data_IF_108623077550
#
_entry.id   IF_108623077550
#
_cell.length_a   1.000
_cell.length_b   1.000
_cell.length_c   1.000
_cell.angle_alpha   90.00
_cell.angle_beta   90.00
_cell.angle_gamma   90.00
#
_symmetry.space_group_name_H-M   'P 1'
#
loop_
_entity.id
_entity.type
_entity.pdbx_description
1 polymer ?
#
# COMPACT_ATOMS: atom_id res chain seq x y z
N UNK A 1 18.00 -3.03 -1.04
CA UNK A 1 18.29 -1.49 -1.03
C UNK A 1 16.83 -1.17 -0.11
N UNK A 2 16.06 -2.31 0.95
CA UNK A 2 15.35 -1.69 1.24
C UNK A 2 13.91 -0.60 0.56
N UNK A 3 12.69 -0.24 1.43
CA UNK A 3 12.15 0.65 1.44
C UNK A 3 13.11 2.05 0.37
N UNK A 4 14.02 2.42 0.83
CA UNK A 4 14.72 3.54 0.14
C UNK A 4 14.58 3.53 -1.33
N UNK A 5 15.51 1.96 -1.61
CA UNK A 5 15.62 1.81 -2.91
C UNK A 5 14.61 2.37 -3.52
N UNK A 6 13.54 1.35 -3.39
CA UNK A 6 12.57 1.15 -4.10
C UNK A 6 11.76 2.48 -4.64
N UNK A 7 11.23 3.56 -3.01
CA UNK A 7 11.09 4.85 -3.42
C UNK A 7 11.68 5.84 -4.25
N UNK A 8 12.99 5.46 -3.97
CA UNK A 8 14.18 6.22 -5.06
C UNK A 8 14.11 5.64 -6.39
N UNK A 9 13.77 4.21 -6.45
CA UNK A 9 13.77 4.13 -8.23
C UNK A 9 11.98 4.31 -8.82
N UNK A 10 11.09 3.99 -8.16
CA UNK A 10 9.46 4.52 -8.64
C UNK A 10 9.74 5.87 -8.78
N UNK A 11 10.34 7.11 -7.99
CA UNK A 11 10.68 8.30 -7.99
C UNK A 11 11.32 8.75 -9.30
N UNK A 12 12.50 8.10 -9.70
CA UNK A 12 13.04 8.26 -10.45
C UNK A 12 12.43 8.14 -11.83
N UNK A 13 11.67 6.90 -11.76
CA UNK A 13 10.97 6.34 -13.10
C UNK A 13 9.43 7.53 -13.28
N UNK A 14 8.79 8.40 -12.46
CA UNK A 14 8.11 8.68 -12.31
C UNK A 14 8.35 10.41 -12.78
N UNK A 15 9.52 10.90 -12.36
CA UNK A 15 10.10 12.07 -12.65
C UNK A 15 10.69 11.58 -14.35
N UNK A 16 10.65 10.77 -14.90
CA UNK A 16 11.20 10.34 -16.15
C UNK A 16 12.55 10.49 -16.18
N UNK A 17 13.37 10.53 -15.52
CA UNK A 17 14.98 10.21 -15.26
C UNK A 17 15.56 8.91 -16.07
N UNK A 18 14.48 7.89 -15.42
CA UNK A 18 14.97 6.97 -16.37
C UNK A 18 15.21 6.44 -17.80
N UNK A 19 14.04 7.15 -18.24
CA UNK A 19 14.37 7.36 -19.57
C UNK A 19 14.55 8.49 -20.39
N UNK A 20 14.75 9.27 -19.30
CA UNK A 20 15.91 10.56 -20.05
C UNK A 20 17.25 9.90 -20.52
N UNK A 21 17.63 9.10 -19.11
CA UNK A 21 19.08 8.83 -19.56
C UNK A 21 19.28 7.20 -19.97
N UNK A 22 18.40 6.82 -20.63
CA UNK A 22 18.35 5.59 -21.44
C UNK A 22 18.49 4.39 -20.35
N UNK A 23 18.24 4.40 -19.25
CA UNK A 23 18.58 3.68 -18.05
C UNK A 23 17.56 2.16 -18.13
N UNK A 24 17.48 0.97 -17.77
CA UNK A 24 16.53 0.09 -17.23
C UNK A 24 16.37 -0.37 -16.30
N UNK A 25 15.21 -0.62 -15.28
CA UNK A 25 14.95 -1.26 -14.97
C UNK A 25 14.61 -2.56 -14.71
N UNK A 26 15.84 -3.66 -13.79
CA UNK A 26 16.00 -4.80 -14.08
C UNK A 26 15.71 -5.40 -12.73
N UNK A 27 15.30 -6.41 -12.56
CA UNK A 27 14.74 -7.57 -11.30
C UNK A 27 13.30 -7.63 -11.25
N UNK A 28 13.25 -6.16 -10.90
CA UNK A 28 11.51 -5.70 -11.08
C UNK A 28 10.78 -4.45 -11.72
N UNK A 29 10.20 -4.37 -13.00
CA UNK A 29 9.56 -3.15 -13.58
C UNK A 29 8.70 -2.15 -12.49
N UNK A 30 8.90 -1.13 -13.04
CA UNK A 30 7.80 0.14 -12.44
C UNK A 30 6.36 -0.66 -12.03
N UNK A 31 5.86 -1.13 -12.65
CA UNK A 31 4.42 -1.76 -12.57
C UNK A 31 4.41 -2.84 -11.32
N UNK A 32 5.58 -3.85 -11.72
CA UNK A 32 5.60 -4.94 -10.53
C UNK A 32 5.50 -4.50 -9.07
N UNK A 33 6.76 -3.09 -9.17
CA UNK A 33 7.18 -2.37 -7.49
C UNK A 33 5.64 -1.58 -7.28
N UNK A 34 5.01 -1.07 -8.04
CA UNK A 34 3.37 -0.60 -7.61
C UNK A 34 2.41 -1.41 -7.06
N UNK A 35 2.69 -2.39 -8.19
CA UNK A 35 1.91 -3.39 -7.81
C UNK A 35 1.65 -4.34 -6.23
N UNK A 36 3.36 -4.33 -6.00
CA UNK A 36 3.22 -4.76 -4.35
C UNK A 36 3.33 -3.77 -3.44
N UNK A 37 3.47 -2.56 -3.69
CA UNK A 37 3.44 -1.89 -2.90
C UNK A 37 2.24 -0.95 -2.56
N UNK A 38 1.42 -0.55 -3.22
CA UNK A 38 0.14 0.24 -3.18
C UNK A 38 -0.62 -1.15 -2.45
N UNK A 39 -1.61 -0.86 -1.80
CA UNK A 39 -2.45 -1.92 -1.40
C UNK A 39 -3.68 -2.54 -1.48
N UNK A 40 -3.98 -1.64 -2.80
CA UNK A 40 -5.43 -1.41 -3.41
C UNK A 40 -4.78 -2.80 -4.78
N UNK A 41 -4.01 -2.07 -5.11
CA UNK A 41 -3.57 -2.69 -6.58
C UNK A 41 -3.42 -4.49 -5.97
N UNK A 42 -2.16 -4.49 -5.15
CA UNK A 42 -2.14 -5.76 -4.12
C UNK A 42 -3.27 -6.73 -3.98
N UNK A 43 -4.40 -6.07 -3.37
CA UNK A 43 -5.56 -6.35 -3.20
C UNK A 43 -6.57 -7.06 -4.55
N UNK A 44 -6.75 -6.19 -5.56
CA UNK A 44 -7.02 -6.55 -7.14
C UNK A 44 -6.18 -7.59 -7.58
N UNK A 45 -5.28 -7.57 -7.74
CA UNK A 45 -4.28 -8.55 -7.92
C UNK A 45 -4.73 -9.92 -7.52
N UNK A 46 -4.76 -10.06 -6.02
CA UNK A 46 -5.22 -11.38 -5.55
C UNK A 46 -6.44 -11.55 -5.88
N UNK A 47 -7.29 -10.69 -5.83
CA UNK A 47 -8.98 -10.84 -5.91
C UNK A 47 -9.13 -12.08 -7.65
N UNK A 48 -8.54 -10.64 -8.39
CA UNK A 48 -8.20 -11.50 -9.80
C UNK A 48 -8.28 -12.67 -10.35
N UNK A 49 -6.80 -13.34 -9.25
CA UNK A 49 -6.13 -14.72 -9.56
C UNK A 49 -7.16 -15.77 -8.73
N UNK A 50 -8.39 -15.05 -7.97
CA UNK A 50 -9.05 -15.67 -7.11
C UNK A 50 -8.78 -16.18 -5.82
N UNK A 51 -7.77 -15.59 -5.21
CA UNK A 51 -7.04 -15.52 -4.28
C UNK A 51 -8.23 -15.02 -3.02
N UNK A 52 -8.55 -14.82 -2.22
CA UNK A 52 -9.36 -14.36 -0.73
C UNK A 52 -8.34 -13.74 -0.17
N UNK A 53 -8.85 -12.54 0.17
CA UNK A 53 -8.30 -11.20 1.13
C UNK A 53 -9.37 -10.67 2.34
N UNK A 54 -9.07 -10.33 3.08
CA UNK A 54 -9.55 -10.02 4.42
C UNK A 54 -10.38 -8.42 4.13
N UNK A 55 -11.57 -8.45 4.50
CA UNK A 55 -12.07 -7.52 4.68
C UNK A 55 -11.83 -5.89 5.00
N UNK A 56 -11.32 -5.55 3.78
CA UNK A 56 -10.26 -4.55 4.09
C UNK A 56 -10.87 -3.01 2.93
N UNK A 57 -10.20 -1.88 3.55
CA UNK A 57 -10.42 -0.39 2.64
C UNK A 57 -9.09 0.38 2.63
N UNK A 58 -9.05 1.27 1.78
CA UNK A 58 -8.03 2.04 1.68
C UNK A 58 -8.41 3.14 1.67
N UNK A 59 -7.35 4.28 3.30
CA UNK A 59 -8.23 5.67 3.69
C UNK A 59 -6.98 6.06 3.46
N UNK A 60 -7.21 7.47 2.93
CA UNK A 60 -6.09 8.99 2.79
C UNK A 60 -6.44 9.91 3.68
N UNK A 61 -7.57 9.69 4.12
CA UNK A 61 -7.87 10.70 5.40
C UNK A 61 -8.49 9.93 6.62
N UNK A 62 -8.34 10.79 7.84
CA UNK A 62 -9.39 10.06 8.75
C UNK A 62 -10.69 9.66 8.98
N UNK A 63 -11.67 10.83 7.88
CA UNK A 63 -12.88 10.63 7.61
C UNK A 63 -13.10 8.91 6.28
N UNK A 64 -11.59 9.12 5.65
CA UNK A 64 -11.77 6.98 5.08
C UNK A 64 -11.66 6.34 5.93
N UNK A 65 -11.17 6.77 6.97
CA UNK A 65 -10.60 5.41 7.83
C UNK A 65 -11.67 5.19 8.75
N UNK A 66 -12.67 5.86 9.10
CA UNK A 66 -13.99 6.04 9.72
C UNK A 66 -15.15 5.01 8.89
N UNK A 67 -14.86 5.83 8.16
CA UNK A 67 -15.65 4.89 6.73
C UNK A 67 -15.73 3.41 6.33
N UNK A 68 -14.44 2.98 6.73
CA UNK A 68 -13.92 2.03 5.98
C UNK A 68 -14.37 0.79 7.74
N UNK A 69 -14.02 1.50 8.67
CA UNK A 69 -14.50 0.62 9.97
C UNK A 69 -15.76 0.61 10.30
N UNK A 70 -16.24 1.16 9.41
CA UNK A 70 -18.28 1.29 9.47
C UNK A 70 -18.60 0.01 8.61
N UNK A 71 -17.85 0.04 7.27
CA UNK A 71 -17.76 -0.55 6.37
C UNK A 71 -17.61 -2.12 7.02
N UNK A 72 -16.24 -1.94 7.90
CA UNK A 72 -15.90 -3.50 8.37
C UNK A 72 -17.08 -4.52 9.10
N UNK A 73 -17.43 -2.96 10.02
CA UNK A 73 -18.43 -2.99 11.62
C UNK A 73 -18.12 -3.69 12.56
N UNK A 74 -16.49 -4.10 12.98
CA UNK A 74 -16.42 -4.45 14.10
C UNK A 74 -14.54 -4.16 13.74
N UNK A 75 -14.62 -4.04 15.51
CA UNK A 75 -12.71 -4.65 15.95
C UNK A 75 -12.85 -5.40 16.62
N UNK A 76 -11.18 -5.48 16.68
CA UNK A 76 -10.23 -5.08 16.36
C UNK A 76 -9.75 -4.97 14.78
N UNK A 77 -9.64 -3.45 14.13
CA UNK A 77 -9.16 -3.03 13.01
C UNK A 77 -7.57 -3.34 13.41
N UNK A 78 -6.89 -3.94 11.71
CA UNK A 78 -5.13 -4.01 11.23
C UNK A 78 -5.02 -2.90 10.40
N UNK A 79 -4.25 -1.64 11.19
CA UNK A 79 -4.00 -0.72 10.10
C UNK A 79 -2.53 -0.69 9.28
N UNK A 80 -2.36 -0.93 7.99
CA UNK A 80 -1.33 -1.21 7.17
C UNK A 80 -0.75 0.02 6.46
N UNK A 81 -0.01 1.03 7.02
CA UNK A 81 0.21 1.71 5.60
C UNK A 81 0.87 1.33 4.23
N UNK A 82 0.80 2.08 3.31
CA UNK A 82 1.27 2.10 2.19
C UNK A 82 2.86 2.50 2.19
N UNK A 83 3.73 1.95 0.93
CA UNK A 83 4.63 2.05 0.99
C UNK A 83 5.80 2.51 2.54
N UNK A 84 5.28 1.50 3.39
CA UNK A 84 6.27 1.29 4.43
C UNK A 84 6.96 -0.18 4.70
N UNK A 85 7.68 -0.26 5.64
CA UNK A 85 8.32 -1.54 5.76
C UNK A 85 8.34 -1.54 7.52
N UNK A 86 8.43 -3.12 7.85
CA UNK A 86 8.53 -3.23 9.42
C UNK A 86 7.15 -2.41 9.89
N UNK A 87 5.99 -2.55 9.58
CA UNK A 87 4.89 -1.85 10.31
C UNK A 87 4.65 -0.43 10.98
N UNK A 88 6.05 0.20 10.85
CA UNK A 88 6.65 1.70 10.98
C UNK A 88 4.83 2.47 10.50
N UNK A 89 3.99 3.45 11.56
CA UNK A 89 2.48 3.56 10.91
C UNK A 89 1.55 3.10 10.72
N UNK A 90 1.91 1.58 11.06
CA UNK A 90 0.94 0.78 11.60
C UNK A 90 0.74 0.12 12.68
N UNK A 91 -0.68 -0.52 13.08
CA UNK A 91 -1.13 -0.90 14.33
C UNK A 91 -2.67 -1.79 14.62
N UNK A 92 -2.87 -2.04 15.66
CA UNK A 92 -4.04 -2.69 15.56
C UNK A 92 -5.19 -1.51 16.72
N UNK A 93 -6.35 -0.96 16.28
CA UNK A 93 -7.13 -0.31 16.72
C UNK A 93 -7.66 -1.37 17.61
N UNK A 94 -8.24 -1.23 18.77
CA UNK A 94 -9.45 -1.91 19.43
C UNK A 94 -10.84 -1.57 19.40
N UNK A 95 -10.74 0.29 19.33
CA UNK A 95 -11.60 1.24 19.05
C UNK A 95 -11.91 2.12 18.46
N UNK A 96 -12.89 3.26 18.55
CA UNK A 96 -12.56 4.38 17.44
C UNK A 96 -11.39 4.86 17.84
N UNK A 97 -11.17 5.13 19.26
CA UNK A 97 -10.39 6.34 20.16
C UNK A 97 -8.70 5.92 19.31
N UNK A 98 -8.63 4.60 19.12
CA UNK A 98 -7.50 4.17 18.98
C UNK A 98 -7.44 3.84 17.33
N UNK A 99 -8.01 4.58 16.55
CA UNK A 99 -7.76 4.49 15.22
C UNK A 99 -8.31 5.89 14.98
N UNK A 100 -8.03 6.78 15.23
CA UNK A 100 -7.71 8.90 15.14
C UNK A 100 -6.02 8.71 15.39
#
# INVERSE_FOLDING_TARGET
GGQTALNVAMELYRNGAIARHGVKLIGANAQAIAKGEDRQLFKEAMLRIGLDVPRSGVARSLADANRVADEIGTFPLIIRPAFSLGGMGGGIAYNRDELE
#
